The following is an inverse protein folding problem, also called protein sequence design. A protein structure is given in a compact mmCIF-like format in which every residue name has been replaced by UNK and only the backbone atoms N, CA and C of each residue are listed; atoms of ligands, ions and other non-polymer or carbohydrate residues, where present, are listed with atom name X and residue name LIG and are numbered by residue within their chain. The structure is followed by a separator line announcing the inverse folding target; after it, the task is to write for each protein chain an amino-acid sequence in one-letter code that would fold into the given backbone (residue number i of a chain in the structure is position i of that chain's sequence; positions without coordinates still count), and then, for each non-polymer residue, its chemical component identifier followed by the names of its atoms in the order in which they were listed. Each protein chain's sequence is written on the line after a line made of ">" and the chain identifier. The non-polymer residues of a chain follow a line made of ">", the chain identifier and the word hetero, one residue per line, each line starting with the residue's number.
data_IF_574363896448
#
_entry.id   IF_574363896448
#
_cell.length_a   1.000
_cell.length_b   1.000
_cell.length_c   1.000
_cell.angle_alpha   90.00
_cell.angle_beta   90.00
_cell.angle_gamma   90.00
#
_symmetry.space_group_name_H-M   'P 1'
#
loop_
_entity.id
_entity.type
_entity.pdbx_description
1 polymer ?
#
# COMPACT_ATOMS: atom_id res chain seq x y z
N UNK A 1 1.93 -41.91 -6.07
CA UNK A 1 0.65 -40.37 -5.94
C UNK A 1 0.84 -40.34 -4.41
N UNK A 2 1.13 -39.03 -4.46
CA UNK A 2 0.48 -38.92 -2.58
C UNK A 2 0.63 -39.25 -1.25
N UNK A 3 2.06 -38.75 -1.14
CA UNK A 3 2.46 -38.69 0.67
C UNK A 3 3.18 -37.78 0.93
N UNK A 4 3.80 -36.78 0.16
CA UNK A 4 4.74 -35.50 0.19
C UNK A 4 4.21 -34.53 0.32
N UNK A 5 3.41 -34.12 0.79
CA UNK A 5 2.67 -32.70 1.13
C UNK A 5 2.47 -32.61 2.50
N UNK A 6 2.73 -32.96 3.27
CA UNK A 6 2.57 -32.64 5.08
C UNK A 6 3.94 -32.49 5.76
N UNK A 7 4.91 -31.59 5.19
CA UNK A 7 6.11 -31.32 5.70
C UNK A 7 6.78 -30.05 5.65
N UNK A 8 6.62 -28.92 6.77
CA UNK A 8 7.63 -27.81 6.83
C UNK A 8 6.25 -26.42 5.59
N UNK A 9 5.28 -26.25 6.32
CA UNK A 9 4.97 -25.04 6.11
C UNK A 9 5.21 -24.61 7.50
N UNK A 10 6.17 -24.28 8.07
CA UNK A 10 7.13 -23.46 9.12
C UNK A 10 6.92 -22.13 8.56
N UNK A 11 5.42 -21.68 8.64
CA UNK A 11 5.13 -20.78 8.75
C UNK A 11 5.99 -19.83 10.58
N UNK A 12 7.40 -19.41 10.22
CA UNK A 12 7.59 -18.39 10.46
C UNK A 12 7.37 -17.07 10.94
N UNK A 13 6.33 -16.96 11.22
CA UNK A 13 5.36 -15.99 11.87
C UNK A 13 7.11 -14.90 12.72
N UNK A 14 8.01 -14.61 12.28
CA UNK A 14 8.97 -13.75 12.65
C UNK A 14 7.20 -12.11 12.09
N UNK A 15 6.91 -11.70 14.04
CA UNK A 15 6.56 -10.26 13.89
C UNK A 15 8.17 -9.57 12.82
N UNK A 16 8.25 -9.62 11.87
CA UNK A 16 9.92 -8.59 11.37
C UNK A 16 8.43 -7.28 11.54
N UNK A 17 8.07 -6.57 12.62
CA UNK A 17 7.22 -5.66 12.56
C UNK A 17 8.36 -4.37 11.94
N UNK A 18 8.17 -4.11 10.98
CA UNK A 18 8.27 -2.48 10.91
C UNK A 18 7.67 -1.75 11.48
N UNK A 19 8.11 -1.29 13.01
CA UNK A 19 7.63 0.17 13.79
C UNK A 19 7.85 1.28 12.95
N UNK A 20 7.24 1.15 11.52
CA UNK A 20 6.83 2.37 11.84
C UNK A 20 5.66 2.76 12.46
N UNK A 21 6.16 3.91 13.71
CA UNK A 21 5.17 4.87 14.22
C UNK A 21 3.82 5.27 12.59
N UNK A 22 2.67 4.30 12.80
CA UNK A 22 1.83 4.40 12.03
C UNK A 22 0.89 6.08 12.08
N UNK A 23 1.68 6.96 12.34
CA UNK A 23 0.85 8.06 12.64
C UNK A 23 2.48 9.10 12.92
N UNK A 24 3.06 8.82 12.10
CA UNK A 24 4.34 10.06 11.70
C UNK A 24 3.93 10.73 10.33
N UNK A 25 3.44 11.13 10.55
CA UNK A 25 3.53 12.47 9.01
C UNK A 25 5.07 12.39 8.61
N UNK A 26 5.22 12.33 7.67
CA UNK A 26 6.20 12.66 7.00
C UNK A 26 6.60 13.79 6.94
N UNK A 27 7.50 14.59 7.90
CA UNK A 27 7.97 16.02 7.71
C UNK A 27 8.85 15.82 6.36
N UNK A 28 8.28 16.10 5.26
CA UNK A 28 9.15 17.26 4.16
C UNK A 28 10.05 17.75 4.77
N UNK A 29 11.32 18.10 4.10
CA UNK A 29 12.59 18.99 4.48
C UNK A 29 12.10 20.12 4.60
N UNK A 30 12.69 21.53 5.35
CA UNK A 30 12.02 22.53 5.12
C UNK A 30 12.49 22.78 4.01
N UNK A 31 11.45 24.49 3.60
CA UNK A 31 11.82 25.20 2.41
C UNK A 31 12.86 25.57 1.48
N UNK A 32 13.70 25.71 2.72
CA UNK A 32 15.35 26.21 2.44
C UNK A 32 15.72 25.48 1.75
N UNK A 33 15.83 23.85 2.42
CA UNK A 33 16.50 22.45 1.85
C UNK A 33 16.16 22.54 0.59
N UNK A 34 15.12 22.48 0.46
CA UNK A 34 14.34 21.84 -0.84
C UNK A 34 14.73 22.98 -1.76
N UNK A 35 14.91 24.45 -1.58
CA UNK A 35 15.09 25.56 -2.47
C UNK A 35 16.51 25.25 -2.59
N UNK A 36 17.79 24.93 -1.58
CA UNK A 36 19.04 24.82 -1.94
C UNK A 36 19.37 23.34 -2.52
N UNK A 37 18.40 22.15 -2.78
CA UNK A 37 18.38 20.94 -3.61
C UNK A 37 18.69 21.41 -4.80
N UNK A 38 17.59 22.25 -5.19
CA UNK A 38 16.65 22.66 -6.72
C UNK A 38 18.54 23.18 -7.32
N UNK A 39 19.00 23.90 -6.87
CA UNK A 39 20.29 24.55 -7.16
C UNK A 39 21.52 23.57 -7.74
N UNK A 40 21.33 22.34 -7.17
CA UNK A 40 22.52 21.29 -7.43
C UNK A 40 22.40 20.29 -9.05
N UNK A 41 23.81 19.90 -9.36
CA UNK A 41 23.95 19.34 -10.18
C UNK A 41 24.45 18.23 -9.88
N UNK A 42 25.01 17.75 -8.88
CA UNK A 42 25.90 16.69 -8.28
C UNK A 42 25.54 16.48 -6.82
N UNK A 43 25.89 15.33 -6.42
CA UNK A 43 25.24 14.92 -4.79
C UNK A 43 26.66 13.90 -4.73
N UNK A 44 26.95 14.17 -3.42
CA UNK A 44 27.73 13.07 -2.56
C UNK A 44 26.94 11.94 -1.90
N UNK A 45 27.19 10.77 -2.49
CA UNK A 45 26.75 9.29 -1.70
C UNK A 45 27.39 8.92 -0.63
N UNK A 46 27.26 9.50 0.70
CA UNK A 46 28.00 8.20 1.81
C UNK A 46 27.49 7.40 2.15
N UNK A 47 27.86 6.38 2.60
CA UNK A 47 27.10 5.09 3.77
C UNK A 47 28.25 4.69 4.20
N UNK A 48 27.55 4.30 5.46
CA UNK A 48 28.08 3.74 6.88
C UNK A 48 27.99 2.52 7.58
N UNK A 49 28.10 1.42 6.82
CA UNK A 49 26.89 0.37 7.34
C UNK A 49 28.13 -0.11 7.99
N UNK A 50 27.08 -1.05 9.42
CA UNK A 50 27.38 -1.53 10.40
C UNK A 50 26.77 -2.89 10.22
N UNK A 51 26.79 -3.99 9.28
CA UNK A 51 25.98 -5.06 9.38
C UNK A 51 26.85 -6.16 9.92
N UNK A 52 26.24 -7.63 10.62
CA UNK A 52 26.84 -8.37 11.15
C UNK A 52 27.47 -9.18 9.96
N UNK A 53 28.51 -9.40 10.18
CA UNK A 53 29.82 -10.12 8.91
C UNK A 53 28.63 -11.32 8.76
N UNK A 54 29.05 -11.28 6.92
CA UNK A 54 28.12 -12.36 6.71
C UNK A 54 26.74 -12.04 5.85
N UNK A 55 26.25 -10.94 6.79
CA UNK A 55 24.67 -10.07 6.00
C UNK A 55 24.85 -9.89 4.90
N UNK A 56 23.58 -9.89 3.77
CA UNK A 56 23.46 -9.33 3.13
C UNK A 56 23.44 -7.88 2.81
N UNK A 57 24.01 -7.61 1.60
CA UNK A 57 24.00 -5.86 1.51
C UNK A 57 22.40 -5.89 0.99
N UNK A 58 21.44 -5.14 1.27
CA UNK A 58 20.12 -4.54 1.07
C UNK A 58 20.10 -3.62 -0.77
N UNK A 59 21.69 -3.35 -0.97
CA UNK A 59 21.58 -2.42 -1.94
C UNK A 59 20.94 -1.16 -2.42
N UNK A 60 20.57 -0.69 -0.57
CA UNK A 60 20.12 0.85 -0.33
C UNK A 60 20.84 2.22 -0.90
N UNK A 61 21.64 2.26 -1.28
CA UNK A 61 22.87 2.89 -1.48
C UNK A 61 22.88 2.55 -3.29
N UNK A 62 22.78 1.98 -4.15
CA UNK A 62 22.25 1.51 -5.68
C UNK A 62 21.29 2.63 -5.65
N UNK A 63 20.07 2.18 -5.02
CA UNK A 63 18.73 2.43 -5.21
C UNK A 63 18.53 3.83 -4.80
N UNK A 64 19.28 4.46 -3.75
CA UNK A 64 19.53 5.99 -3.83
C UNK A 64 19.92 6.59 -4.46
N UNK A 65 21.16 6.07 -5.01
CA UNK A 65 21.97 6.65 -6.42
C UNK A 65 20.99 6.62 -7.41
N UNK A 66 20.20 5.79 -7.59
CA UNK A 66 19.46 5.69 -9.24
C UNK A 66 18.11 6.65 -8.87
N UNK A 67 17.96 6.73 -7.61
CA UNK A 67 16.35 8.29 -7.28
C UNK A 67 17.37 9.50 -7.67
N UNK A 68 18.26 9.89 -7.25
CA UNK A 68 19.14 11.15 -7.61
C UNK A 68 19.54 10.90 -8.49
N UNK A 69 20.04 10.32 -9.29
CA UNK A 69 20.51 10.00 -10.98
C UNK A 69 19.24 10.44 -11.78
N UNK A 70 18.07 9.77 -11.13
CA UNK A 70 16.75 10.02 -11.90
C UNK A 70 16.42 11.40 -12.12
N UNK A 71 17.07 12.41 -10.68
CA UNK A 71 16.67 13.91 -11.26
C UNK A 71 17.91 14.78 -11.57
N UNK A 72 18.27 13.69 -12.47
CA UNK A 72 19.92 14.32 -13.49
C UNK A 72 20.79 14.56 -12.87
N UNK A 73 20.49 14.40 -11.24
CA UNK A 73 22.02 14.71 -10.51
C UNK A 73 23.07 13.93 -10.75
N UNK A 74 24.49 13.81 -10.75
CA UNK A 74 25.31 13.28 -10.92
C UNK A 74 26.28 13.36 -9.88
N UNK A 75 26.96 11.80 -9.71
CA UNK A 75 27.38 11.63 -8.10
C UNK A 75 28.87 11.92 -8.80
N UNK A 76 29.31 12.93 -7.41
CA UNK A 76 30.95 13.93 -7.08
C UNK A 76 30.63 14.17 -5.67
N UNK A 77 31.98 13.22 -5.15
CA UNK A 77 32.39 13.42 -3.54
C UNK A 77 33.37 14.32 -3.37
N UNK A 78 33.05 15.44 -4.57
CA UNK A 78 33.35 16.73 -4.08
C UNK A 78 31.70 17.86 -3.84
N UNK A 79 30.44 17.19 -4.14
CA UNK A 79 29.67 17.84 -4.05
C UNK A 79 29.08 18.39 -2.59
N UNK A 80 28.85 19.99 -2.53
CA UNK A 80 28.37 20.50 -1.49
C UNK A 80 27.04 19.75 -0.93
N UNK A 81 25.89 18.64 -2.00
CA UNK A 81 24.83 18.06 -1.27
C UNK A 81 25.41 16.78 -1.11
N UNK A 82 25.10 16.54 -0.10
CA UNK A 82 25.60 15.28 0.53
C UNK A 82 24.16 14.55 1.32
N UNK A 83 24.46 13.26 0.68
CA UNK A 83 23.38 12.08 1.28
C UNK A 83 24.28 11.36 1.86
N UNK A 84 24.13 11.33 3.53
CA UNK A 84 24.63 10.69 4.25
C UNK A 84 24.16 9.20 4.10
N UNK A 85 23.88 7.60 4.26
CA UNK A 85 23.22 6.93 4.53
C UNK A 85 23.94 5.74 5.65
N UNK A 86 23.63 6.24 6.90
CA UNK A 86 24.08 5.54 8.02
C UNK A 86 22.98 4.55 8.68
N UNK A 87 23.81 3.11 9.10
CA UNK A 87 22.63 2.56 9.25
C UNK A 87 23.47 0.79 10.07
N UNK A 88 22.86 0.19 11.13
CA UNK A 88 23.23 -0.79 11.78
C UNK A 88 22.31 -2.09 11.58
N UNK A 89 22.69 -3.07 11.60
CA UNK A 89 21.72 -3.88 11.18
C UNK A 89 22.38 -4.90 12.02
N UNK A 90 20.87 -5.59 12.45
CA UNK A 90 20.70 -6.87 13.08
C UNK A 90 20.27 -8.24 12.94
N UNK A 91 21.46 -9.16 12.83
CA UNK A 91 21.22 -10.22 11.73
C UNK A 91 20.17 -10.86 12.54
N UNK A 92 19.08 -11.31 11.51
CA UNK A 92 17.97 -12.33 12.48
C UNK A 92 18.31 -13.72 11.73
N UNK A 93 18.68 -14.79 12.82
CA UNK A 93 18.75 -15.86 12.22
C UNK A 93 17.51 -17.02 12.83
N UNK A 94 17.37 -18.03 12.14
CA UNK A 94 16.24 -18.96 12.16
C UNK A 94 17.28 -20.03 12.16
N UNK A 95 17.22 -20.87 13.52
CA UNK A 95 17.52 -22.24 13.80
C UNK A 95 16.33 -23.18 13.00
N UNK A 96 16.94 -23.96 12.02
CA UNK A 96 16.24 -24.94 11.27
C UNK A 96 16.57 -26.43 12.10
N UNK A 97 15.57 -27.24 11.47
CA UNK A 97 15.85 -28.47 12.50
C UNK A 97 15.01 -29.21 11.20
N UNK A 98 16.12 -29.97 10.13
CA UNK A 98 14.88 -30.63 9.50
C UNK A 98 15.04 -32.39 9.96
N UNK A 99 13.76 -32.46 10.40
CA UNK A 99 13.39 -33.74 10.42
C UNK A 99 13.51 -35.22 9.87
N UNK A 100 14.00 -34.70 8.92
CA UNK A 100 14.40 -36.33 7.76
C UNK A 100 15.74 -35.77 7.97
N UNK A 101 16.73 -34.91 8.58
CA UNK A 101 17.73 -35.14 7.74
C UNK A 101 19.13 -34.90 9.18
N UNK A 102 18.72 -34.80 10.10
CA UNK A 102 19.66 -34.46 11.27
C UNK A 102 20.53 -33.07 10.97
N UNK A 103 20.32 -32.75 10.26
CA UNK A 103 21.54 -31.21 10.07
C UNK A 103 20.83 -30.34 10.69
N UNK A 104 21.42 -29.92 12.11
CA UNK A 104 21.13 -28.17 12.78
C UNK A 104 22.20 -27.73 12.28
N UNK A 105 21.68 -26.24 12.05
CA UNK A 105 22.29 -25.25 11.72
C UNK A 105 21.47 -23.51 12.12
N UNK A 106 22.30 -22.55 12.07
CA UNK A 106 22.06 -21.52 11.93
C UNK A 106 22.35 -20.56 10.87
N UNK A 107 20.99 -20.40 10.02
CA UNK A 107 20.77 -19.34 9.11
C UNK A 107 19.87 -18.18 9.30
N UNK A 108 21.10 -16.96 9.10
CA UNK A 108 20.34 -15.34 8.89
C UNK A 108 19.40 -15.69 7.58
N UNK A 109 18.05 -15.44 7.64
CA UNK A 109 16.83 -15.04 7.00
C UNK A 109 16.98 -13.75 7.05
N UNK A 110 17.12 -12.77 7.52
CA UNK A 110 16.64 -11.70 7.45
C UNK A 110 17.90 -11.04 8.29
N UNK A 111 17.66 -9.56 8.07
CA UNK A 111 18.52 -8.12 8.86
C UNK A 111 17.00 -7.46 9.48
N UNK A 112 17.42 -7.13 10.42
CA UNK A 112 16.28 -5.84 11.19
C UNK A 112 17.27 -4.50 11.25
N UNK A 113 17.20 -3.51 10.37
CA UNK A 113 18.09 -2.65 9.84
C UNK A 113 17.40 -1.20 10.68
N UNK A 114 18.36 -0.28 11.60
CA UNK A 114 17.88 1.34 12.15
C UNK A 114 19.00 1.91 11.52
N UNK A 115 18.27 3.23 11.42
CA UNK A 115 19.10 3.87 10.70
C UNK A 115 19.13 4.94 10.37
N UNK A 116 19.72 6.18 9.30
CA UNK A 116 19.36 7.49 9.61
C UNK A 116 19.77 8.09 7.92
N UNK A 117 19.05 8.63 7.35
CA UNK A 117 18.98 9.09 6.31
C UNK A 117 19.39 10.84 6.28
N UNK A 118 20.75 11.22 6.31
CA UNK A 118 20.80 12.28 6.33
C UNK A 118 20.87 13.47 4.86
N UNK A 119 20.49 14.20 4.73
CA UNK A 119 20.48 15.60 3.54
C UNK A 119 21.24 16.59 3.96
N UNK A 120 22.19 16.97 3.40
CA UNK A 120 22.94 18.17 4.04
C UNK A 120 23.47 18.85 2.93
N UNK A 121 23.04 20.32 2.39
CA UNK A 121 23.62 21.40 2.03
C UNK A 121 24.20 23.09 2.82
N UNK A 122 25.38 23.06 2.94
CA UNK A 122 25.38 24.86 3.26
C UNK A 122 25.06 24.56 4.53
N UNK A 123 25.16 23.61 5.38
CA UNK A 123 24.69 23.61 6.75
C UNK A 123 23.08 23.60 7.21
N UNK A 124 22.48 23.33 5.88
CA UNK A 124 20.75 23.32 6.07
C UNK A 124 20.94 21.69 6.18
N UNK A 125 20.06 20.73 7.00
CA UNK A 125 20.02 19.48 7.13
C UNK A 125 18.62 18.68 7.16
N UNK A 126 18.56 17.64 6.65
CA UNK A 126 17.47 16.59 7.12
C UNK A 126 17.64 15.96 7.43
N UNK A 127 17.33 15.11 8.50
CA UNK A 127 17.79 13.58 9.60
C UNK A 127 16.59 12.96 9.39
N UNK A 128 16.37 11.39 8.93
CA UNK A 128 15.28 10.80 9.24
C UNK A 128 15.35 9.47 9.62
N UNK A 129 15.09 9.12 11.42
CA UNK A 129 15.32 7.68 11.97
C UNK A 129 14.27 7.08 10.54
N UNK A 130 14.95 5.79 10.13
CA UNK A 130 14.29 4.81 9.35
C UNK A 130 14.42 3.42 10.19
N UNK A 131 13.51 2.44 10.07
CA UNK A 131 13.66 1.17 10.62
C UNK A 131 13.16 0.08 9.32
N UNK A 132 13.91 -0.44 8.69
CA UNK A 132 13.56 -1.56 7.86
C UNK A 132 14.00 -2.96 8.44
N UNK A 133 13.20 -3.65 7.53
CA UNK A 133 13.93 -5.17 7.48
C UNK A 133 14.35 -6.11 6.36
N UNK A 134 14.93 -6.52 5.76
CA UNK A 134 14.89 -7.51 5.01
C UNK A 134 15.03 -9.24 5.21
N UNK A 135 14.69 -9.74 3.70
CA UNK A 135 14.49 -11.21 4.13
C UNK A 135 15.37 -11.61 2.97
N UNK A 136 15.79 -13.10 3.47
CA UNK A 136 15.77 -13.95 2.13
C UNK A 136 15.11 -14.54 1.76
N UNK A 137 14.52 -14.64 0.23
CA UNK A 137 14.08 -15.58 -0.21
C UNK A 137 14.42 -16.68 0.72
N UNK A 138 13.55 -17.94 0.79
CA UNK A 138 13.52 -19.39 0.85
C UNK A 138 13.53 -20.23 0.11
N UNK A 139 14.69 -20.86 -0.60
CA UNK A 139 14.34 -21.83 -2.02
C UNK A 139 13.23 -22.86 -1.77
N UNK A 140 11.95 -22.71 -2.12
CA UNK A 140 10.31 -23.85 -1.83
C UNK A 140 10.97 -25.43 -2.57
N UNK A 141 12.16 -25.55 -2.56
CA UNK A 141 12.56 -26.68 -3.13
C UNK A 141 13.68 -26.88 -2.97
N UNK A 142 14.51 -27.86 -1.53
CA UNK A 142 15.73 -28.16 -1.30
C UNK A 142 16.14 -29.20 -2.71
N UNK A 143 17.00 -29.80 -3.77
CA UNK A 143 16.79 -30.60 -4.41
C UNK A 143 17.86 -32.28 -3.46
N UNK A 144 19.06 -31.55 -3.63
CA UNK A 144 19.36 -32.80 -2.71
C UNK A 144 20.50 -32.67 -1.25
N UNK A 145 21.92 -33.11 -0.64
CA UNK A 145 22.41 -32.70 0.71
C UNK A 145 23.51 -32.11 -0.07
N UNK A 146 24.06 -31.99 -1.18
CA UNK A 146 25.30 -30.99 -2.08
C UNK A 146 24.40 -29.76 -2.27
N UNK A 147 23.68 -29.51 -2.57
CA UNK A 147 22.59 -28.35 -2.79
C UNK A 147 22.39 -27.79 -1.26
N UNK A 148 22.13 -28.49 -0.21
CA UNK A 148 22.00 -28.02 1.32
C UNK A 148 23.32 -27.17 1.73
N UNK A 149 24.52 -28.17 1.88
CA UNK A 149 25.79 -28.00 2.02
C UNK A 149 26.46 -26.28 1.47
N UNK A 150 26.19 -26.39 0.26
CA UNK A 150 26.37 -25.39 -0.73
C UNK A 150 25.41 -23.96 -0.42
N UNK A 151 23.94 -24.38 0.08
CA UNK A 151 23.20 -23.08 0.24
C UNK A 151 23.86 -22.41 1.76
N UNK A 152 24.34 -23.49 2.69
CA UNK A 152 25.18 -22.57 3.90
C UNK A 152 25.85 -21.71 3.47
N UNK A 153 26.61 -21.96 2.63
CA UNK A 153 27.63 -20.97 1.92
C UNK A 153 27.40 -20.00 0.55
N UNK A 154 25.67 -20.20 0.19
CA UNK A 154 25.53 -19.59 -0.79
C UNK A 154 25.45 -17.99 -0.67
N UNK A 155 25.73 -16.97 -1.45
CA UNK A 155 25.71 -15.87 -1.50
C UNK A 155 24.12 -15.32 -1.13
N UNK A 156 23.91 -14.80 -0.13
CA UNK A 156 22.60 -14.19 0.05
C UNK A 156 21.75 -13.69 -1.73
N UNK A 157 20.32 -14.24 -1.69
CA UNK A 157 19.49 -13.66 -2.25
C UNK A 157 19.61 -12.63 -1.99
N UNK A 158 19.56 -11.36 -3.30
CA UNK A 158 18.97 -9.81 -3.13
C UNK A 158 18.20 -9.43 -1.68
N UNK A 159 18.74 -8.54 -0.95
CA UNK A 159 17.48 -9.03 0.21
C UNK A 159 16.33 -7.97 0.10
N UNK A 160 15.22 -8.37 0.03
CA UNK A 160 13.75 -8.02 0.69
C UNK A 160 13.46 -6.85 1.33
N UNK A 161 13.37 -5.77 1.12
CA UNK A 161 13.02 -4.45 2.09
C UNK A 161 11.26 -4.78 2.38
N UNK A 162 11.28 -4.75 3.35
CA UNK A 162 9.51 -4.76 3.82
C UNK A 162 8.67 -3.57 4.47
N UNK A 163 9.57 -2.78 4.40
CA UNK A 163 8.97 -1.25 5.28
C UNK A 163 8.31 -0.50 4.00
N UNK A 164 6.47 -0.25 4.11
CA UNK A 164 6.50 0.69 3.30
C UNK A 164 6.88 1.92 3.05
N UNK A 165 7.50 2.29 4.28
CA UNK A 165 7.23 3.72 5.22
C UNK A 165 9.51 3.67 5.65
N UNK A 166 9.78 3.33 4.28
CA UNK A 166 11.60 3.51 4.58
C UNK A 166 12.27 4.27 4.29
N UNK A 167 13.67 4.48 3.86
CA UNK A 167 14.17 5.78 3.72
C UNK A 167 14.21 5.79 2.10
N UNK A 168 13.68 4.65 1.37
CA UNK A 168 13.38 4.87 -0.40
C UNK A 168 12.34 5.89 -0.60
N UNK A 169 11.03 5.60 0.10
CA UNK A 169 10.09 5.86 -0.16
C UNK A 169 10.40 7.16 0.44
N UNK A 170 10.63 8.57 1.71
CA UNK A 170 11.16 9.30 1.81
C UNK A 170 11.92 9.62 0.91
N UNK A 171 13.36 9.48 0.53
CA UNK A 171 14.16 10.08 -0.50
C UNK A 171 13.32 10.28 -2.12
N UNK A 172 12.46 9.89 -2.22
CA UNK A 172 11.85 9.28 -3.51
C UNK A 172 11.00 10.76 -3.10
N UNK A 173 10.52 10.81 -2.68
CA UNK A 173 9.40 12.08 -2.44
C UNK A 173 10.22 13.70 -2.49
N UNK A 174 10.83 13.38 -1.61
CA UNK A 174 12.17 14.87 -1.09
C UNK A 174 12.45 14.95 -2.50
N UNK A 175 13.20 14.35 -3.18
CA UNK A 175 13.45 14.05 -4.63
C UNK A 175 12.63 15.18 -5.82
N UNK A 176 11.43 14.16 -5.29
CA UNK A 176 10.53 14.60 -6.30
C UNK A 176 9.86 15.82 -6.34
N UNK A 177 9.60 16.29 -5.10
CA UNK A 177 9.37 17.48 -4.48
C UNK A 177 10.42 18.61 -4.83
N UNK A 178 11.84 18.23 -4.97
CA UNK A 178 12.80 19.06 -5.10
C UNK A 178 13.10 19.24 -6.74
N UNK A 179 12.90 18.02 -7.70
CA UNK A 179 13.81 18.33 -8.90
C UNK A 179 12.18 17.98 -10.03
N UNK A 180 10.85 17.55 -9.83
CA UNK A 180 9.92 17.52 -10.35
C UNK A 180 9.51 16.34 -10.27
N UNK A 181 8.60 15.64 -11.14
CA UNK A 181 7.79 14.49 -11.41
C UNK A 181 9.03 13.14 -11.41
N UNK A 182 10.62 13.42 -12.75
CA UNK A 182 11.05 12.63 -13.75
C UNK A 182 11.12 11.21 -12.20
N UNK A 183 11.31 11.70 -10.99
CA UNK A 183 12.18 10.28 -10.01
C UNK A 183 10.79 9.68 -9.81
N UNK A 184 9.45 10.42 -9.48
CA UNK A 184 8.15 9.42 -9.47
C UNK A 184 8.12 8.57 -10.69
N UNK A 185 8.12 9.26 -11.96
CA UNK A 185 7.99 8.37 -13.10
C UNK A 185 8.56 7.94 -13.28
N UNK A 186 10.33 7.46 -13.21
CA UNK A 186 10.96 6.67 -13.64
C UNK A 186 10.86 5.27 -12.18
N UNK A 187 10.45 5.51 -10.94
CA UNK A 187 10.44 4.75 -10.26
C UNK A 187 9.39 3.72 -10.78
N UNK A 188 8.42 4.32 -10.85
CA UNK A 188 6.82 3.79 -11.75
C UNK A 188 6.98 3.16 -12.67
N UNK A 189 8.16 3.11 -13.20
CA UNK A 189 8.88 2.27 -14.51
C UNK A 189 9.68 1.13 -14.21
N UNK A 190 10.09 0.97 -13.13
CA UNK A 190 11.42 0.11 -12.40
C UNK A 190 10.87 -1.32 -12.65
N UNK A 191 12.16 -1.96 -12.62
CA UNK A 191 11.43 -3.25 -12.48
C UNK A 191 11.21 -4.42 -11.81
N UNK A 192 11.51 -3.90 -10.61
CA UNK A 192 11.48 -3.87 -9.51
C UNK A 192 9.81 -3.51 -8.75
N UNK A 193 8.76 -4.47 -8.28
CA UNK A 193 7.27 -4.04 -8.06
C UNK A 193 7.42 -2.86 -6.93
N UNK A 194 8.38 -2.84 -6.11
CA UNK A 194 8.76 -1.97 -4.37
C UNK A 194 8.64 -0.81 -5.45
N UNK A 195 9.41 -0.42 -6.16
CA UNK A 195 9.98 0.94 -6.69
C UNK A 195 8.62 1.21 -7.23
N UNK A 196 8.08 0.22 -8.31
CA UNK A 196 6.72 0.88 -8.75
C UNK A 196 5.78 1.32 -7.89
N UNK A 197 5.64 0.63 -6.49
CA UNK A 197 4.89 0.76 -5.48
C UNK A 197 4.93 2.34 -4.58
N UNK A 198 6.19 2.31 -4.49
CA UNK A 198 7.07 3.87 -4.37
C UNK A 198 6.80 5.02 -5.27
N UNK A 199 6.70 4.89 -6.67
CA UNK A 199 6.72 5.83 -7.32
C UNK A 199 5.16 6.13 -7.24
N UNK A 200 4.13 5.21 -7.34
CA UNK A 200 2.94 5.16 -7.53
C UNK A 200 2.50 6.41 -6.08
N UNK A 201 2.82 5.62 -5.08
CA UNK A 201 2.77 6.11 -3.51
C UNK A 201 2.91 8.08 -3.51
N UNK A 202 4.58 7.99 -3.58
CA UNK A 202 5.05 9.41 -4.43
C UNK A 202 4.05 10.15 -5.20
N UNK A 203 3.84 9.99 -6.37
CA UNK A 203 2.48 10.59 -7.41
C UNK A 203 1.62 10.82 -7.04
N UNK A 204 0.60 10.11 -6.01
CA UNK A 204 -0.59 10.46 -4.95
C UNK A 204 -0.58 10.69 -3.88
N UNK A 205 0.58 11.51 -3.13
CA UNK A 205 0.89 11.91 -2.27
C UNK A 205 1.35 13.19 -2.45
N UNK A 206 2.46 13.77 -3.69
CA UNK A 206 2.19 14.92 -4.58
C UNK A 206 1.37 15.43 -5.33
N UNK A 207 0.23 14.67 -5.69
CA UNK A 207 -1.01 14.94 -6.32
C UNK A 207 -0.47 15.28 -7.59
N UNK A 208 0.63 14.09 -8.22
CA UNK A 208 1.67 14.34 -10.15
C UNK A 208 0.57 14.08 -10.95
N UNK A 209 -0.08 15.74 -11.34
CA UNK A 209 -0.94 14.72 -12.98
C UNK A 209 -0.72 14.41 -13.73
N UNK A 210 0.67 14.14 -14.03
CA UNK A 210 1.38 13.97 -15.24
C UNK A 210 1.60 12.35 -15.08
N UNK A 211 1.81 11.53 -13.77
CA UNK A 211 1.64 10.77 -13.63
C UNK A 211 0.55 9.88 -13.73
N UNK A 212 -0.50 10.83 -14.30
CA UNK A 212 -1.97 9.62 -14.67
C UNK A 212 -1.68 8.82 -15.65
N UNK A 213 -1.25 8.38 -16.89
CA UNK A 213 -1.18 7.67 -18.20
C UNK A 213 -0.36 6.72 -17.44
N UNK A 214 0.70 7.01 -16.58
CA UNK A 214 1.39 5.67 -16.02
C UNK A 214 0.88 4.93 -15.01
N UNK A 215 0.26 5.66 -14.08
CA UNK A 215 -0.82 5.14 -12.81
C UNK A 215 -2.11 4.33 -14.04
N UNK A 216 -2.33 4.95 -14.57
CA UNK A 216 -3.48 4.20 -15.05
C UNK A 216 -3.22 3.01 -16.21
N UNK A 217 -1.91 2.82 -16.60
CA UNK A 217 -1.43 2.07 -17.27
C UNK A 217 -1.41 0.78 -16.23
N UNK A 218 -0.85 1.47 -14.69
CA UNK A 218 -0.60 -0.06 -13.93
C UNK A 218 -1.57 -0.91 -13.84
N UNK A 219 -3.10 -0.12 -13.76
CA UNK A 219 -4.20 -0.55 -13.21
C UNK A 219 -5.00 -1.21 -14.56
N UNK A 220 -5.02 -0.95 -15.89
CA UNK A 220 -5.37 -1.04 -17.02
C UNK A 220 -5.54 -2.51 -17.31
N UNK A 221 -4.53 -3.63 -16.66
CA UNK A 221 -4.70 -4.96 -17.18
C UNK A 221 -4.78 -5.69 -15.84
N UNK A 222 -5.03 -4.89 -15.23
CA UNK A 222 -5.42 -6.18 -13.51
C UNK A 222 -6.64 -6.62 -13.66
N UNK A 223 -6.72 -7.71 -13.66
CA UNK A 223 -7.79 -8.71 -13.97
C UNK A 223 -8.87 -9.15 -12.80
N UNK A 224 -8.15 -9.06 -11.77
CA UNK A 224 -8.44 -9.45 -10.61
C UNK A 224 -8.23 -10.93 -9.93
N UNK A 225 -7.10 -11.63 -10.26
CA UNK A 225 -6.55 -12.72 -9.54
C UNK A 225 -5.42 -13.22 -9.17
N UNK A 226 -4.29 -12.07 -9.06
CA UNK A 226 -3.25 -12.88 -8.55
C UNK A 226 -2.98 -13.51 -7.58
N UNK A 227 -2.79 -14.46 -7.31
CA UNK A 227 -2.83 -15.78 -6.49
C UNK A 227 -1.74 -15.47 -5.65
N UNK A 228 -1.40 -14.10 -5.43
CA UNK A 228 -0.90 -13.55 -4.13
C UNK A 228 -2.00 -13.14 -3.13
N UNK A 229 -3.23 -13.38 -3.39
CA UNK A 229 -3.99 -13.15 -2.11
C UNK A 229 -4.78 -14.22 -1.57
N UNK A 230 -4.32 -15.16 -1.86
CA UNK A 230 -4.55 -16.46 -1.05
C UNK A 230 -3.85 -16.79 0.32
N UNK A 231 -2.54 -16.18 -0.06
CA UNK A 231 -1.54 -16.14 1.49
C UNK A 231 -1.28 -14.62 2.50
N UNK A 232 -2.62 -14.52 3.41
CA UNK A 232 -2.11 -13.64 4.31
C UNK A 232 -1.08 -13.54 5.07
N UNK A 233 -0.13 -13.09 4.25
CA UNK A 233 1.18 -12.85 4.77
C UNK A 233 1.24 -11.11 5.02
N UNK A 234 1.55 -10.93 5.83
CA UNK A 234 2.46 -9.17 6.21
C UNK A 234 2.80 -8.38 5.26
N UNK A 235 3.46 -9.11 4.50
CA UNK A 235 4.24 -8.52 3.01
C UNK A 235 3.02 -8.28 2.21
N UNK A 236 1.62 -8.40 1.94
CA UNK A 236 0.98 -8.17 1.14
C UNK A 236 1.01 -6.97 1.01
N UNK A 237 1.75 -5.73 1.76
CA UNK A 237 1.58 -4.46 1.96
C UNK A 237 2.39 -3.37 0.74
N UNK A 238 2.84 -3.85 -0.18
CA UNK A 238 3.55 -3.14 -1.29
C UNK A 238 2.97 -3.76 -3.08
N UNK A 239 1.65 -3.67 -2.59
CA UNK A 239 1.27 -3.85 -3.76
C UNK A 239 1.00 -2.33 -4.98
N UNK A 240 1.81 -2.70 -6.39
CA UNK A 240 2.06 -1.60 -7.12
C UNK A 240 0.52 -0.62 -7.82
N UNK A 241 0.08 -1.97 -8.58
CA UNK A 241 -1.62 -1.80 -8.90
C UNK A 241 -2.70 -1.36 -7.76
N UNK A 242 -2.67 -1.20 -5.92
CA UNK A 242 -3.11 -0.86 -4.93
C UNK A 242 -2.56 0.81 -4.78
N UNK A 243 -1.67 0.50 -4.67
CA UNK A 243 -0.45 1.95 -5.18
C UNK A 243 -1.65 3.14 -5.61
N UNK A 244 -1.24 2.30 -7.34
CA UNK A 244 -1.53 3.29 -8.38
C UNK A 244 -2.93 3.54 -8.41
N UNK A 245 -4.05 2.88 -7.80
CA UNK A 245 -5.35 2.93 -7.51
C UNK A 245 -5.71 4.26 -6.71
N UNK A 246 -5.28 3.84 -5.78
CA UNK A 246 -4.91 5.09 -4.56
C UNK A 246 -4.55 6.83 -4.57
N UNK A 247 -3.65 6.72 -5.72
CA UNK A 247 -2.99 7.47 -6.01
C UNK A 247 -3.86 8.22 -7.27
N UNK A 248 -4.86 7.60 -8.11
CA UNK A 248 -5.53 8.16 -8.69
C UNK A 248 -6.79 8.94 -8.17
N UNK A 249 -7.25 8.78 -7.38
CA UNK A 249 -8.20 8.82 -5.65
C UNK A 249 -7.99 9.99 -5.52
N UNK A 250 -6.18 10.31 -5.35
CA UNK A 250 -5.92 11.36 -4.94
C UNK A 250 -6.07 12.74 -5.68
N UNK A 251 -5.65 12.40 -7.36
CA UNK A 251 -5.65 13.30 -8.28
C UNK A 251 -7.10 14.02 -8.73
N UNK A 252 -7.15 14.93 -9.62
CA UNK A 252 -8.24 15.39 -9.77
C UNK A 252 -8.86 14.93 -10.64
N UNK A 253 -10.30 14.58 -11.07
CA UNK A 253 -11.07 13.52 -11.47
C UNK A 253 -10.92 14.02 -13.42
N UNK A 254 -10.96 12.43 -13.69
CA UNK A 254 -10.94 12.20 -14.72
C UNK A 254 -11.91 11.27 -15.47
N UNK A 255 -12.97 11.55 -16.59
CA UNK A 255 -13.41 10.59 -17.12
C UNK A 255 -12.87 9.34 -17.79
N UNK A 256 -11.25 9.20 -18.13
CA UNK A 256 -10.65 7.94 -18.36
C UNK A 256 -10.58 7.65 -17.06
N UNK A 257 -9.57 8.12 -16.46
CA UNK A 257 -9.63 7.22 -15.15
C UNK A 257 -10.79 6.97 -14.24
N UNK A 258 -11.88 7.79 -14.37
CA UNK A 258 -13.41 6.59 -13.61
C UNK A 258 -13.49 5.41 -14.45
N UNK A 259 -13.53 5.55 -15.97
CA UNK A 259 -13.90 4.55 -16.34
C UNK A 259 -13.33 2.96 -16.41
N UNK A 260 -11.86 3.33 -15.50
CA UNK A 260 -10.91 2.59 -15.17
C UNK A 260 -11.12 1.85 -14.15
N UNK A 261 -11.46 2.74 -12.82
CA UNK A 261 -11.91 2.40 -11.33
C UNK A 261 -13.30 1.69 -11.32
N UNK A 262 -14.15 2.44 -11.82
CA UNK A 262 -15.41 1.99 -12.31
C UNK A 262 -15.14 0.08 -12.63
N UNK A 263 -14.61 0.23 -13.48
CA UNK A 263 -14.18 -1.21 -14.13
C UNK A 263 -13.90 -2.32 -13.02
N UNK A 264 -12.85 -1.60 -12.61
CA UNK A 264 -11.85 -2.51 -11.39
C UNK A 264 -13.26 -2.82 -10.23
N UNK A 265 -13.62 -1.44 -9.51
CA UNK A 265 -14.64 -2.04 -8.79
C UNK A 265 -16.06 -2.91 -9.23
N UNK A 266 -16.36 -3.22 -10.53
CA UNK A 266 -17.46 -3.88 -10.49
C UNK A 266 -16.83 -5.37 -10.68
N UNK A 267 -15.60 -5.49 -10.53
CA UNK A 267 -14.71 -7.09 -10.92
C UNK A 267 -14.52 -7.41 -9.06
N UNK A 268 -14.16 -6.53 -8.51
CA UNK A 268 -13.74 -6.88 -6.90
C UNK A 268 -14.40 -6.17 -6.02
N UNK A 269 -15.15 -7.46 -5.22
CA UNK A 269 -15.65 -7.14 -4.14
C UNK A 269 -15.06 -7.21 -2.61
N UNK A 270 -13.47 -7.49 -3.05
CA UNK A 270 -12.65 -8.16 -1.79
C UNK A 270 -11.50 -7.07 -1.73
N UNK A 271 -10.60 -7.06 -3.10
CA UNK A 271 -9.63 -5.89 -2.39
C UNK A 271 -9.71 -4.81 -2.59
N UNK A 272 -10.77 -3.82 -2.76
CA UNK A 272 -11.35 -2.77 -2.96
C UNK A 272 -10.02 -1.79 -3.81
N UNK A 273 -9.80 -1.99 -4.87
CA UNK A 273 -8.96 -1.79 -5.70
C UNK A 273 -9.71 -0.53 -6.22
N UNK A 274 -10.42 -0.66 -6.76
CA UNK A 274 -11.61 0.62 -7.67
C UNK A 274 -12.31 1.52 -6.81
N UNK A 275 -13.16 0.81 -5.67
CA UNK A 275 -14.46 1.62 -4.54
C UNK A 275 -13.27 2.59 -3.67
N UNK A 276 -12.09 1.99 -3.22
CA UNK A 276 -11.66 3.23 -2.69
C UNK A 276 -11.19 4.47 -2.80
N UNK A 277 -11.05 4.56 -4.58
CA UNK A 277 -10.12 6.03 -4.94
C UNK A 277 -11.36 6.80 -5.28
N UNK A 278 -12.50 6.15 -5.81
CA UNK A 278 -13.84 6.20 -6.29
C UNK A 278 -14.53 7.59 -5.13
N UNK A 279 -14.74 6.57 -4.36
CA UNK A 279 -15.13 7.68 -2.79
C UNK A 279 -14.25 9.30 -2.50
N UNK A 280 -12.61 8.63 -2.95
CA UNK A 280 -11.91 9.89 -2.27
C UNK A 280 -12.09 10.96 -3.19
N UNK A 281 -12.98 11.13 -4.32
CA UNK A 281 -13.19 12.10 -5.01
C UNK A 281 -14.42 13.25 -4.65
N UNK A 282 -15.11 12.61 -3.68
CA UNK A 282 -16.06 12.94 -2.74
C UNK A 282 -17.62 13.70 -3.91
N UNK A 283 -17.24 13.49 -5.05
CA UNK A 283 -18.75 14.29 -6.46
C UNK A 283 -19.45 13.41 -5.88
N UNK A 284 -20.42 14.60 -5.93
CA UNK A 284 -21.94 14.53 -5.94
C UNK A 284 -22.67 13.42 -7.39
N UNK A 285 -21.61 13.89 -8.23
CA UNK A 285 -22.24 13.53 -10.06
C UNK A 285 -21.95 12.10 -10.03
N UNK A 286 -21.16 11.42 -9.22
CA UNK A 286 -20.67 10.20 -9.12
C UNK A 286 -21.41 9.38 -8.39
N UNK A 287 -21.75 10.00 -7.62
CA UNK A 287 -22.48 8.77 -6.47
C UNK A 287 -23.90 8.29 -6.61
N UNK A 288 -23.92 8.64 -7.82
CA UNK A 288 -25.90 7.54 -8.24
C UNK A 288 -24.97 6.61 -8.95
N UNK A 289 -23.62 6.33 -9.41
CA UNK A 289 -23.27 5.27 -10.09
C UNK A 289 -22.16 4.43 -9.29
N UNK A 290 -21.88 4.78 -8.05
CA UNK A 290 -21.45 4.22 -7.12
C UNK A 290 -22.09 3.45 -6.10
N UNK A 291 -23.88 3.98 -6.09
CA UNK A 291 -24.77 3.34 -5.43
C UNK A 291 -25.27 2.32 -6.49
N UNK A 292 -25.06 2.77 -7.53
CA UNK A 292 -25.76 1.68 -8.46
C UNK A 292 -24.74 -0.02 -8.57
N UNK A 293 -23.55 0.61 -8.61
CA UNK A 293 -22.41 -0.31 -8.41
C UNK A 293 -22.88 -1.56 -7.23
N UNK A 294 -22.88 -0.89 -5.96
CA UNK A 294 -23.04 -1.43 -4.81
C UNK A 294 -24.28 -2.45 -5.40
N UNK A 295 -25.75 -1.85 -5.64
CA UNK A 295 -27.00 -2.41 -5.75
C UNK A 295 -26.64 -3.38 -6.87
N UNK A 296 -25.77 -3.64 -7.94
CA UNK A 296 -25.91 -4.42 -9.29
C UNK A 296 -24.49 -5.55 -8.49
N UNK A 297 -24.09 -5.50 -7.24
CA UNK A 297 -23.21 -6.53 -6.49
C UNK A 297 -23.60 -7.84 -6.60
N UNK A 298 -22.67 -8.67 -6.67
CA UNK A 298 -22.85 -9.91 -6.74
C UNK A 298 -23.17 -11.07 -5.17
N UNK A 299 -22.48 -10.48 -4.32
CA UNK A 299 -22.37 -10.10 -2.82
C UNK A 299 -22.41 -9.04 -2.20
N UNK A 300 -22.95 -8.70 -1.14
CA UNK A 300 -23.51 -7.90 -0.52
C UNK A 300 -22.21 -6.86 -0.08
N UNK A 301 -21.88 -5.82 -0.46
CA UNK A 301 -20.24 -5.22 -0.32
C UNK A 301 -20.38 -4.86 0.92
N UNK A 302 -20.30 -4.83 1.93
CA UNK A 302 -20.58 -4.35 3.40
C UNK A 302 -19.50 -3.35 3.71
N UNK A 303 -18.54 -3.90 3.51
CA UNK A 303 -17.25 -2.85 3.41
C UNK A 303 -17.53 -1.49 3.00
N UNK A 304 -17.91 -1.80 1.77
CA UNK A 304 -17.82 -0.34 0.35
C UNK A 304 -19.14 0.14 0.77
N UNK A 305 -19.93 -0.26 1.37
CA UNK A 305 -21.60 -0.05 1.82
C UNK A 305 -21.40 0.95 2.99
N UNK A 306 -20.76 0.51 3.96
CA UNK A 306 -19.91 1.46 5.13
C UNK A 306 -19.65 2.79 4.69
N UNK A 307 -18.91 2.83 3.91
CA UNK A 307 -18.06 3.74 3.40
C UNK A 307 -18.78 4.66 2.15
N UNK A 308 -19.87 4.50 1.41
CA UNK A 308 -20.23 4.86 0.40
C UNK A 308 -21.25 5.53 1.33
N UNK A 309 -22.51 4.95 2.13
CA UNK A 309 -23.58 5.36 2.33
C UNK A 309 -23.32 7.02 3.12
N UNK A 310 -22.01 6.92 4.05
CA UNK A 310 -22.01 8.02 5.10
C UNK A 310 -21.58 9.14 4.04
N UNK A 311 -21.16 9.10 3.11
CA UNK A 311 -20.38 9.97 2.29
C UNK A 311 -21.55 10.57 1.21
N UNK A 312 -22.68 9.54 0.64
CA UNK A 312 -23.90 9.48 0.05
C UNK A 312 -24.56 11.00 1.05
N UNK A 313 -24.82 10.16 2.41
CA UNK A 313 -25.90 11.44 3.33
C UNK A 313 -25.55 12.63 3.34
N UNK A 314 -23.91 12.91 3.20
CA UNK A 314 -23.48 14.18 3.00
C UNK A 314 -23.94 15.05 1.70
N UNK A 315 -23.35 14.19 0.35
CA UNK A 315 -23.00 14.98 -0.67
C UNK A 315 -24.14 14.53 -2.37
N UNK A 316 -25.09 13.19 -1.83
CA UNK A 316 -26.06 13.23 -2.60
C UNK A 316 -26.72 14.44 -2.99
N UNK A 317 -27.40 14.55 -4.31
CA UNK A 317 -28.61 15.43 -4.68
C UNK A 317 -29.95 14.50 -4.62
N UNK A 318 -30.81 15.06 -5.44
CA UNK A 318 -32.02 14.50 -6.25
C UNK A 318 -31.78 13.25 -7.00
N UNK A 319 -30.56 13.23 -7.78
CA UNK A 319 -30.23 12.78 -9.12
C UNK A 319 -29.77 10.85 -8.07
N UNK A 320 -29.87 10.84 -6.79
CA UNK A 320 -29.34 9.73 -6.33
C UNK A 320 -30.76 9.19 -6.09
N UNK A 321 -31.71 9.69 -5.93
CA UNK A 321 -33.05 9.02 -5.73
C UNK A 321 -33.61 8.02 -6.07
N UNK A 322 -33.25 7.52 -7.44
CA UNK A 322 -33.48 6.42 -8.49
C UNK A 322 -32.82 5.20 -7.38
N UNK A 323 -31.88 5.65 -7.70
CA UNK A 323 -30.91 4.14 -7.35
C UNK A 323 -30.66 4.08 -5.56
N UNK A 324 -30.86 4.93 -4.47
CA UNK A 324 -30.99 5.42 -3.12
C UNK A 324 -32.58 4.27 -3.02
N UNK A 325 -33.54 4.46 -3.76
CA UNK A 325 -34.60 3.39 -3.18
C UNK A 325 -34.58 2.41 -3.90
N UNK A 326 -34.01 1.91 -5.01
CA UNK A 326 -33.50 0.35 -5.23
C UNK A 326 -32.69 -0.55 -4.36
N UNK A 327 -31.71 0.77 -3.53
CA UNK A 327 -30.48 0.25 -3.01
C UNK A 327 -31.75 -0.14 -1.34
N UNK A 328 -32.31 1.06 -1.15
CA UNK A 328 -33.05 0.75 0.06
C UNK A 328 -33.61 -0.63 0.02
N UNK A 329 -34.57 -1.17 -0.98
CA UNK A 329 -35.09 -2.21 -1.72
C UNK A 329 -34.42 -3.77 -1.36
N UNK A 330 -33.45 -3.45 -1.83
CA UNK A 330 -32.11 -4.56 -2.13
C UNK A 330 -31.87 -4.96 -0.22
N UNK A 331 -31.42 -3.64 0.89
CA UNK A 331 -31.10 -3.92 2.29
C UNK A 331 -32.29 -4.46 3.01
N UNK A 332 -33.78 -3.86 2.48
CA UNK A 332 -34.89 -4.75 3.41
C UNK A 332 -34.87 -6.41 2.86
N UNK A 333 -34.77 -6.55 1.59
CA UNK A 333 -34.72 -8.32 0.99
C UNK A 333 -33.52 -8.91 1.99
N UNK A 334 -32.51 -8.46 1.91
CA UNK A 334 -31.24 -9.07 2.63
C UNK A 334 -31.60 -9.02 4.22
N UNK A 335 -31.77 -8.13 4.86
CA UNK A 335 -32.45 -7.95 6.09
C UNK A 335 -33.54 -8.69 6.43
N UNK A 336 -34.68 -9.43 5.65
CA UNK A 336 -35.77 -10.04 5.77
C UNK A 336 -35.08 -11.73 5.44
N UNK A 337 -34.02 -11.91 4.84
CA UNK A 337 -33.46 -13.07 4.59
C UNK A 337 -32.46 -13.31 5.95
N UNK A 338 -31.52 -12.49 6.70
CA UNK A 338 -30.97 -12.51 7.69
C UNK A 338 -31.94 -12.88 8.98
N UNK A 339 -32.85 -12.00 9.18
CA UNK A 339 -33.76 -12.37 9.92
C UNK A 339 -34.45 -13.95 10.14
N UNK A 340 -34.47 -14.54 8.99
CA UNK A 340 -35.16 -16.38 9.13
C UNK A 340 -33.93 -16.83 9.44
N UNK A 341 -32.47 -17.06 9.38
CA UNK A 341 -31.58 -17.36 9.69
C UNK A 341 -31.27 -17.41 11.36
N UNK A 342 -30.27 -18.69 11.50
CA UNK A 342 -29.06 -18.31 12.70
C UNK A 342 -28.29 -17.21 12.72
N UNK A 343 -28.04 -16.83 13.87
CA UNK A 343 -27.24 -15.46 13.98
C UNK A 343 -26.00 -15.59 13.50
N UNK A 344 -25.30 -14.85 12.24
CA UNK A 344 -24.19 -14.79 11.72
C UNK A 344 -23.25 -14.22 12.86
N UNK A 345 -21.78 -14.58 12.29
CA UNK A 345 -20.86 -14.05 13.25
C UNK A 345 -20.53 -12.97 12.85
N UNK A 346 -20.42 -11.66 14.05
CA UNK A 346 -20.64 -10.40 13.54
C UNK A 346 -19.05 -9.88 12.60
N UNK A 347 -20.20 -8.61 11.91
CA UNK A 347 -19.36 -8.49 10.81
C UNK A 347 -18.49 -6.98 11.41
N UNK A 348 -17.07 -6.74 10.76
CA UNK A 348 -16.58 -5.15 11.23
C UNK A 348 -16.94 -4.47 10.20
N UNK A 349 -17.18 -2.95 9.94
CA UNK A 349 -17.65 -2.33 9.30
C UNK A 349 -17.13 -1.34 10.39
N UNK A 350 -16.57 0.13 9.40
CA UNK A 350 -16.11 1.56 9.82
C UNK A 350 -16.84 2.18 10.35
N UNK A 351 -16.55 2.78 11.24
CA UNK A 351 -17.52 3.91 12.03
C UNK A 351 -17.47 4.47 11.30
N UNK A 352 -18.92 5.44 11.32
CA UNK A 352 -19.28 6.60 9.95
C UNK A 352 -18.67 7.79 10.63
N UNK A 353 -18.34 7.81 11.90
CA UNK A 353 -18.06 9.20 12.98
C UNK A 353 -16.53 9.13 13.03
N UNK A 354 -16.12 8.18 12.77
CA UNK A 354 -14.76 7.92 13.12
C UNK A 354 -14.08 6.94 12.18
N UNK A 355 -13.55 7.37 11.03
CA UNK A 355 -13.43 6.43 9.62
C UNK A 355 -11.85 5.42 10.53
N UNK A 356 -11.01 5.60 11.56
CA UNK A 356 -10.26 4.84 12.01
C UNK A 356 -10.95 3.81 12.93
N UNK A 357 -12.04 4.09 13.54
CA UNK A 357 -12.67 3.12 14.65
C UNK A 357 -13.33 1.92 13.80
N UNK A 358 -13.28 0.46 14.21
CA UNK A 358 -14.52 -0.24 13.35
C UNK A 358 -14.78 -0.49 14.47
N UNK A 359 -16.33 -1.01 14.06
CA UNK A 359 -17.55 -1.11 14.72
C UNK A 359 -18.00 -2.60 14.57
N UNK A 360 -17.71 -3.60 15.71
CA UNK A 360 -18.78 -4.56 15.43
C UNK A 360 -20.35 -5.44 15.54
N UNK A 361 -21.08 -5.35 14.26
CA UNK A 361 -22.22 -5.54 14.56
C UNK A 361 -22.76 -6.81 14.26
N UNK A 362 -24.09 -7.12 14.23
CA UNK A 362 -24.38 -8.20 13.42
C UNK A 362 -24.83 -7.54 12.03
N UNK A 363 -25.19 -8.81 11.20
CA UNK A 363 -25.77 -8.05 9.79
C UNK A 363 -27.10 -7.50 9.46
N UNK A 364 -27.74 -7.88 11.02
CA UNK A 364 -29.56 -7.26 11.00
C UNK A 364 -29.29 -6.15 11.20
N UNK A 365 -28.32 -5.86 12.63
CA UNK A 365 -28.01 -4.27 12.71
C UNK A 365 -27.38 -3.48 11.67
N UNK A 366 -26.45 -3.64 10.75
CA UNK A 366 -25.86 -3.23 10.01
C UNK A 366 -26.78 -2.95 8.60
N UNK A 367 -27.94 -3.68 8.47
CA UNK A 367 -28.66 -3.67 7.46
C UNK A 367 -29.75 -2.61 7.99
N UNK A 368 -30.09 -2.20 9.14
CA UNK A 368 -31.20 -1.39 9.98
C UNK A 368 -30.64 -0.21 9.72
N UNK A 369 -29.32 0.09 10.13
CA UNK A 369 -28.47 1.18 10.35
C UNK A 369 -28.13 1.70 8.48
N UNK A 370 -28.18 0.45 7.45
CA UNK A 370 -28.32 1.26 5.78
C UNK A 370 -29.41 1.77 5.80
N UNK A 371 -30.79 0.77 5.82
CA UNK A 371 -31.86 1.43 5.59
C UNK A 371 -32.01 3.00 6.08
N UNK A 372 -31.68 3.01 7.48
CA UNK A 372 -31.70 4.54 8.47
C UNK A 372 -31.15 5.50 7.55
N UNK A 373 -29.58 5.04 7.14
CA UNK A 373 -28.66 6.12 6.23
C UNK A 373 -29.41 6.51 5.09
N UNK A 374 -29.83 5.53 4.35
CA UNK A 374 -30.71 5.73 3.24
C UNK A 374 -32.00 6.98 3.11
N UNK A 375 -32.85 6.39 4.26
CA UNK A 375 -34.20 7.23 4.60
C UNK A 375 -33.50 8.58 4.88
N UNK A 376 -32.26 9.24 5.76
CA UNK A 376 -31.86 10.60 5.89
C UNK A 376 -31.70 10.80 4.77
N UNK A 377 -31.00 10.43 3.58
CA UNK A 377 -30.68 10.65 2.61
C UNK A 377 -31.63 11.09 1.78
N UNK A 378 -32.45 10.37 1.43
CA UNK A 378 -33.84 10.50 0.85
C UNK A 378 -34.69 12.06 1.35
N UNK A 379 -34.73 11.82 2.53
CA UNK A 379 -35.47 13.31 3.11
C UNK A 379 -34.87 14.04 3.27
N UNK A 380 -33.28 14.16 3.41
CA UNK A 380 -32.72 15.45 3.22
C UNK A 380 -32.82 16.13 1.74
N UNK A 381 -32.99 15.16 0.82
CA UNK A 381 -32.84 15.38 -0.71
C UNK A 381 -34.14 15.91 -1.25
N UNK A 382 -35.12 15.44 -0.57
CA UNK A 382 -36.61 16.02 -0.74
C UNK A 382 -37.01 16.58 0.28
N UNK A 383 -36.75 17.44 0.70
CA UNK A 383 -37.46 18.48 1.55
C UNK A 383 -39.22 18.39 1.48
N UNK A 384 -40.28 17.62 1.91
CA UNK A 384 -41.00 17.64 2.29
C UNK A 384 -42.08 19.17 2.40
N UNK A 385 -42.61 19.50 0.94
CA UNK A 385 -43.15 20.32 0.78
C UNK A 385 -43.96 20.97 1.49
N UNK A 386 -43.67 22.55 2.66
CA UNK A 386 -44.20 23.17 3.91
C UNK A 386 -45.86 23.51 2.96
N UNK A 387 -47.05 22.52 4.28
CA UNK A 387 -47.72 22.76 4.05
C UNK A 387 -48.21 23.89 4.32
#
# INVERSE_FOLDING_TARGET
>A
MNRYFRALLLLLTFSVGCTSSAEREYSLPDDDLVTLMRGQKTFALNEVRNLPAGAPDPGIRKVLAEILTSAGLKEDPASPFKVSLEWQGQALSSEYNSRDRRVQGRRYTAARINGFLTLEIDSAFHEEEFQFATRTPLFTTFKDENHLSNEFEAPFEEPVWLCPNGPILSLLRIVTTAYGDTPALRAMAHQDNRMRFYGATVAGDLKLESARPALERMIQGTTSYSTAFLIKSPYETMNPEKAASAALGKLPFAESTRAILFRLASRDSESNLGMDPLLEWKSPDMMPDIIQLLVNSRYFPYYDTGRALPLAEKICDARCKPVLQKFRKRCEKELQQVNTQEPGKPIEIKDPNDPNRKISMTESEAFAYYIASIDRTLERIEPRPTR
#
